data_IF_980994035715
#
_entry.id   IF_980994035715
#
_cell.length_a   1.000
_cell.length_b   1.000
_cell.length_c   1.000
_cell.angle_alpha   90.00
_cell.angle_beta   90.00
_cell.angle_gamma   90.00
#
_symmetry.space_group_name_H-M   'P 1'
#
loop_
_entity.id
_entity.type
_entity.pdbx_description
1 polymer ?
#
# COMPACT_ATOMS: atom_id res chain seq x y z
N UNK A 1 18.81 -2.25 8.81
CA UNK A 1 18.28 -3.64 9.55
C UNK A 1 18.47 -4.69 8.35
N UNK A 2 18.89 -5.75 9.10
CA UNK A 2 18.59 -7.29 7.71
C UNK A 2 17.47 -7.84 7.33
N UNK A 3 17.16 -7.51 5.81
CA UNK A 3 16.51 -7.86 5.29
C UNK A 3 16.40 -9.00 4.20
N UNK A 4 15.85 -10.20 4.69
CA UNK A 4 15.75 -11.40 3.13
C UNK A 4 14.73 -11.39 2.64
N UNK A 5 14.33 -11.12 0.86
CA UNK A 5 13.63 -11.30 0.43
C UNK A 5 13.85 -12.71 -0.84
N UNK A 6 12.56 -13.19 -0.30
CA UNK A 6 12.40 -14.61 -0.89
C UNK A 6 11.48 -14.53 -1.81
N UNK A 7 12.26 -14.94 -3.39
CA UNK A 7 11.48 -15.30 -4.29
C UNK A 7 11.45 -14.04 -5.24
N UNK A 8 10.64 -13.65 -5.89
CA UNK A 8 10.17 -12.61 -7.20
C UNK A 8 10.90 -12.13 -7.92
N UNK A 9 10.67 -11.40 -8.97
CA UNK A 9 11.18 -10.77 -10.14
C UNK A 9 11.12 -9.26 -10.20
N UNK A 10 10.72 -8.53 -11.14
CA UNK A 10 10.78 -7.20 -11.15
C UNK A 10 9.75 -6.47 -9.88
N UNK A 11 8.99 -7.34 -9.41
CA UNK A 11 8.79 -6.39 -7.93
C UNK A 11 9.76 -6.85 -6.85
N UNK A 12 10.74 -8.00 -7.32
CA UNK A 12 11.67 -8.13 -6.00
C UNK A 12 12.70 -6.88 -6.60
N UNK A 13 13.19 -6.75 -7.96
CA UNK A 13 13.95 -5.92 -8.05
C UNK A 13 13.88 -4.38 -7.99
N UNK A 14 12.26 -3.91 -7.99
CA UNK A 14 12.24 -2.91 -7.63
C UNK A 14 12.36 -3.04 -6.30
N UNK A 15 11.82 -3.02 -5.53
CA UNK A 15 12.15 -3.36 -3.72
C UNK A 15 13.80 -3.60 -3.25
N UNK A 16 14.14 -4.36 -3.61
CA UNK A 16 15.58 -4.34 -3.49
C UNK A 16 16.11 -3.00 -3.36
N UNK A 17 16.13 -2.01 -4.73
CA UNK A 17 16.86 -1.08 -4.87
C UNK A 17 16.14 0.06 -4.24
N UNK A 18 14.88 0.51 -3.63
CA UNK A 18 14.51 0.85 -2.49
C UNK A 18 14.85 0.75 -1.27
N UNK A 19 15.12 -0.51 -0.79
CA UNK A 19 15.61 -0.97 0.26
C UNK A 19 17.07 -0.63 0.27
N UNK A 20 17.78 -0.68 -0.27
CA UNK A 20 19.50 -0.48 -0.35
C UNK A 20 19.36 1.37 0.01
N UNK A 21 18.51 2.01 -0.95
CA UNK A 21 19.04 3.53 -0.92
C UNK A 21 18.39 3.91 0.30
N UNK A 22 17.90 2.98 1.27
CA UNK A 22 17.43 3.34 2.62
C UNK A 22 18.31 2.78 4.10
N UNK A 23 19.83 2.37 3.31
CA UNK A 23 20.57 2.24 3.93
C UNK A 23 20.36 0.46 4.62
N UNK A 24 19.60 -0.64 4.14
CA UNK A 24 19.13 -1.45 4.35
C UNK A 24 20.32 -2.61 3.95
N UNK A 25 20.80 -3.67 4.92
CA UNK A 25 21.43 -4.70 4.29
C UNK A 25 20.29 -6.01 3.76
N UNK A 26 20.44 -6.41 2.62
CA UNK A 26 19.58 -7.19 1.94
C UNK A 26 20.32 -8.32 1.04
N UNK A 27 19.80 -9.26 1.41
CA UNK A 27 19.42 -10.75 0.98
C UNK A 27 19.03 -11.48 -0.03
N UNK A 28 19.07 -11.88 -0.80
CA UNK A 28 17.98 -12.13 -1.50
C UNK A 28 18.37 -13.65 -2.15
N UNK A 29 17.17 -14.35 -1.80
CA UNK A 29 16.82 -16.20 -2.38
C UNK A 29 16.37 -15.84 -3.34
N UNK A 30 16.54 -16.58 -4.41
CA UNK A 30 15.65 -16.63 -5.84
C UNK A 30 16.18 -18.20 -5.94
N UNK A 31 15.27 -19.09 -6.74
CA UNK A 31 15.61 -19.83 -7.39
C UNK A 31 16.33 -20.08 -9.59
N UNK A 32 16.22 -19.14 -10.13
CA UNK A 32 16.42 -18.75 -10.90
C UNK A 32 17.94 -18.17 -10.98
N UNK A 33 19.30 -18.87 -11.29
CA UNK A 33 20.29 -18.44 -11.54
C UNK A 33 20.44 -17.55 -12.71
N UNK A 34 20.33 -17.41 -13.42
CA UNK A 34 20.16 -16.45 -14.31
C UNK A 34 19.60 -14.38 -13.48
N UNK A 35 18.80 -14.80 -12.83
CA UNK A 35 18.11 -13.64 -11.91
C UNK A 35 19.15 -13.42 -10.74
N UNK A 36 19.72 -14.72 -10.20
CA UNK A 36 20.32 -14.41 -8.76
C UNK A 36 21.87 -13.85 -9.76
N UNK A 37 22.44 -14.02 -10.54
CA UNK A 37 23.68 -13.35 -11.55
C UNK A 37 23.25 -12.18 -11.55
N UNK A 38 22.06 -11.93 -12.73
CA UNK A 38 22.23 -9.90 -12.66
C UNK A 38 21.91 -9.08 -11.17
N UNK A 39 21.11 -9.62 -10.43
CA UNK A 39 20.80 -8.87 -9.19
C UNK A 39 22.37 -8.60 -8.47
N UNK A 40 22.75 -10.03 -8.23
CA UNK A 40 24.18 -9.39 -7.79
C UNK A 40 25.07 -8.24 -8.54
N UNK A 41 25.33 -9.00 -9.74
CA UNK A 41 25.85 -7.95 -10.29
C UNK A 41 25.49 -6.52 -10.48
N UNK A 42 24.17 -6.45 -10.13
CA UNK A 42 23.46 -4.80 -10.55
C UNK A 42 23.51 -4.12 -8.88
N UNK A 43 23.35 -4.84 -8.25
CA UNK A 43 23.43 -3.97 -6.68
C UNK A 43 24.39 -4.28 -5.76
N UNK A 44 25.71 -6.04 -6.16
CA UNK A 44 26.65 -5.99 -5.19
C UNK A 44 25.93 -6.24 -3.79
N UNK A 45 25.27 -7.04 -3.90
CA UNK A 45 24.64 -7.94 -2.77
C UNK A 45 24.33 -9.47 -2.38
N UNK A 46 24.93 -10.02 -1.17
CA UNK A 46 24.50 -11.46 -1.41
C UNK A 46 23.24 -11.80 -1.64
N UNK A 47 23.48 -13.22 -2.77
CA UNK A 47 22.33 -13.62 -3.66
C UNK A 47 22.48 -15.11 -3.04
N UNK A 48 21.40 -16.15 -2.76
CA UNK A 48 21.24 -17.19 -2.41
C UNK A 48 20.75 -18.12 -3.49
N UNK A 49 20.87 -19.18 -4.49
CA UNK A 49 20.94 -19.80 -5.23
C UNK A 49 19.71 -20.58 -4.78
N UNK A 50 18.34 -21.10 -5.08
CA UNK A 50 17.72 -22.26 -4.39
C UNK A 50 16.37 -21.57 -3.90
N UNK A 51 15.33 -22.70 -4.21
CA UNK A 51 14.23 -22.71 -3.52
C UNK A 51 13.97 -22.45 -2.13
N UNK A 52 13.43 -20.90 -2.18
CA UNK A 52 13.48 -21.10 -0.16
C UNK A 52 12.03 -21.35 0.35
N UNK A 53 11.49 -22.22 -0.10
CA UNK A 53 10.65 -23.11 0.47
C UNK A 53 11.45 -24.14 1.21
N UNK A 54 12.82 -24.31 0.80
CA UNK A 54 13.43 -25.21 1.70
C UNK A 54 14.28 -24.92 3.06
N UNK A 55 14.60 -25.27 3.61
CA UNK A 55 14.58 -25.03 5.03
C UNK A 55 16.74 -24.69 5.22
N UNK A 56 17.49 -25.42 3.99
CA UNK A 56 18.34 -25.41 4.09
C UNK A 56 18.77 -24.19 3.55
N UNK A 57 17.91 -23.73 2.44
CA UNK A 57 18.50 -22.21 1.56
C UNK A 57 18.24 -21.13 2.11
N UNK A 58 16.95 -21.24 3.11
CA UNK A 58 17.14 -19.99 4.45
C UNK A 58 18.11 -20.36 5.62
N UNK A 59 18.66 -21.20 5.56
CA UNK A 59 19.80 -21.29 6.25
C UNK A 59 20.98 -20.65 5.82
N UNK A 60 21.12 -20.58 4.49
CA UNK A 60 22.53 -20.36 3.94
C UNK A 60 22.71 -19.09 3.95
N UNK A 61 21.00 -18.52 3.73
CA UNK A 61 20.62 -16.90 3.18
C UNK A 61 21.13 -16.10 5.35
N UNK A 62 21.48 -16.74 5.66
CA UNK A 62 21.62 -16.41 7.35
C UNK A 62 19.97 -16.04 7.76
N UNK A 63 19.07 -16.77 7.24
CA UNK A 63 17.81 -15.74 8.09
C UNK A 63 17.65 -16.09 9.20
N UNK A 64 18.63 -16.62 10.12
CA UNK A 64 18.61 -16.46 11.76
C UNK A 64 18.74 -15.22 12.22
N UNK A 65 19.76 -14.39 11.25
CA UNK A 65 20.16 -13.03 11.83
C UNK A 65 19.47 -11.84 11.14
N UNK A 66 18.20 -12.32 10.50
CA UNK A 66 17.28 -11.28 9.73
C UNK A 66 16.27 -10.27 10.94
N UNK A 67 16.08 -9.44 10.72
CA UNK A 67 15.28 -8.43 11.23
C UNK A 67 13.86 -8.79 10.57
N UNK A 68 13.70 -8.73 9.08
CA UNK A 68 12.40 -9.26 8.48
C UNK A 68 12.56 -10.08 7.04
N UNK A 69 11.78 -11.49 6.79
CA UNK A 69 11.68 -12.12 5.76
C UNK A 69 10.89 -11.32 5.06
N UNK A 70 10.74 -10.93 3.51
CA UNK A 70 9.76 -10.71 2.46
C UNK A 70 9.92 -11.93 1.62
N UNK A 71 8.38 -12.36 1.95
CA UNK A 71 8.08 -13.94 0.55
C UNK A 71 7.16 -13.05 -0.87
N UNK A 72 7.85 -13.27 -1.98
CA UNK A 72 7.07 -12.46 -3.34
C UNK A 72 7.15 -13.89 -4.26
N UNK A 73 7.34 -14.53 -3.81
CA UNK A 73 6.65 -15.80 -4.75
C UNK A 73 5.52 -15.87 -5.23
N UNK A 74 5.18 -16.13 -6.97
CA UNK A 74 3.88 -16.23 -7.20
C UNK A 74 2.89 -16.84 -6.74
N UNK A 75 3.33 -18.07 -5.79
CA UNK A 75 2.04 -19.33 -5.16
C UNK A 75 1.69 -18.87 -3.59
N UNK A 76 0.68 -18.89 -3.30
CA UNK A 76 0.83 -18.52 -2.21
C UNK A 76 0.96 -19.43 -1.20
N UNK A 77 0.69 -20.73 -1.23
CA UNK A 77 0.88 -21.91 -0.32
C UNK A 77 2.42 -21.54 0.19
N UNK A 78 3.61 -21.08 -1.14
CA UNK A 78 5.00 -21.11 -1.13
C UNK A 78 5.39 -19.73 0.08
N UNK A 79 4.79 -18.97 -0.60
CA UNK A 79 5.03 -18.02 0.63
C UNK A 79 4.66 -17.87 1.99
N UNK A 80 3.31 -18.71 2.34
CA UNK A 80 2.86 -19.07 3.74
C UNK A 80 4.17 -19.99 4.25
N UNK A 81 4.77 -20.95 3.40
CA UNK A 81 5.80 -21.99 3.83
C UNK A 81 6.96 -21.42 3.94
N UNK A 82 7.40 -20.12 3.37
CA UNK A 82 8.78 -19.40 3.73
C UNK A 82 8.09 -18.88 5.01
N UNK A 83 7.37 -18.13 5.25
CA UNK A 83 6.85 -17.24 6.61
C UNK A 83 7.29 -18.22 7.31
N UNK A 84 5.88 -19.30 7.35
CA UNK A 84 5.94 -19.82 8.94
C UNK A 84 7.51 -20.71 8.99
N UNK A 85 8.23 -21.15 7.82
CA UNK A 85 9.38 -21.24 8.54
C UNK A 85 10.32 -20.33 9.31
N UNK A 86 10.72 -19.17 8.59
CA UNK A 86 10.85 -18.20 9.11
C UNK A 86 10.52 -17.59 10.51
N UNK A 87 9.61 -17.79 10.81
CA UNK A 87 8.84 -17.12 11.92
C UNK A 87 8.59 -18.58 13.09
N UNK A 88 8.52 -19.32 12.78
CA UNK A 88 8.71 -20.84 13.67
C UNK A 88 10.06 -21.51 14.06
N UNK A 89 10.82 -21.62 13.31
CA UNK A 89 11.66 -22.40 13.23
C UNK A 89 13.29 -21.12 13.45
N UNK A 90 13.30 -20.22 12.88
CA UNK A 90 14.30 -19.33 12.58
C UNK A 90 14.17 -18.13 13.56
N UNK A 91 12.86 -17.94 14.29
CA UNK A 91 12.40 -17.15 15.03
C UNK A 91 12.56 -15.42 14.29
N UNK A 92 12.74 -15.09 13.04
CA UNK A 92 12.29 -13.99 12.55
C UNK A 92 11.62 -12.88 12.92
N UNK A 93 11.41 -12.23 13.71
CA UNK A 93 10.23 -11.08 14.32
C UNK A 93 9.29 -11.00 13.57
N UNK A 94 9.77 -10.67 12.01
CA UNK A 94 8.42 -9.75 11.11
C UNK A 94 8.91 -10.57 9.76
N UNK A 95 7.45 -11.17 9.50
CA UNK A 95 7.27 -11.62 8.15
C UNK A 95 6.47 -11.07 7.10
N UNK A 96 6.63 -10.43 6.03
CA UNK A 96 6.15 -10.21 5.10
C UNK A 96 5.71 -11.19 3.62
N UNK A 97 4.17 -11.18 3.11
CA UNK A 97 4.46 -11.93 2.13
C UNK A 97 3.39 -10.85 1.27
N UNK A 98 3.44 -11.32 0.02
CA UNK A 98 2.09 -10.92 -1.35
C UNK A 98 1.35 -12.18 -1.42
N UNK A 99 0.43 -12.06 -1.60
CA UNK A 99 -0.67 -13.09 -1.95
C UNK A 99 -1.11 -12.97 -2.75
N UNK A 100 -1.98 -13.44 -3.86
CA UNK A 100 -1.98 -13.83 -5.39
C UNK A 100 -3.85 -13.51 -5.30
N UNK A 101 -4.33 -14.23 -4.44
CA UNK A 101 -5.55 -14.31 -3.95
C UNK A 101 -5.76 -13.65 -2.56
N UNK A 102 -6.93 -12.64 -2.69
CA UNK A 102 -7.35 -11.75 -1.57
C UNK A 102 -7.89 -12.44 -0.63
N UNK A 103 -9.16 -13.57 -1.02
CA UNK A 103 -9.35 -14.55 0.46
C UNK A 103 -8.44 -14.89 1.24
N UNK A 104 -6.65 -15.27 0.85
CA UNK A 104 -5.95 -15.39 1.56
C UNK A 104 -5.14 -14.70 2.48
N UNK A 105 -5.41 -13.66 2.48
CA UNK A 105 -5.19 -12.36 3.60
C UNK A 105 -5.44 -12.81 5.02
N UNK A 106 -6.72 -12.97 5.09
CA UNK A 106 -7.07 -13.46 6.70
C UNK A 106 -6.21 -14.87 6.82
N UNK A 107 -6.18 -15.77 6.29
CA UNK A 107 -5.46 -16.90 6.68
C UNK A 107 -4.18 -16.56 6.88
N UNK A 108 -2.98 -16.01 6.31
CA UNK A 108 -2.13 -15.43 6.32
C UNK A 108 -1.98 -14.69 7.78
N UNK A 109 -2.88 -13.85 7.98
CA UNK A 109 -2.62 -13.23 9.62
C UNK A 109 -3.01 -14.21 10.59
N UNK A 110 -4.08 -14.95 10.38
CA UNK A 110 -4.30 -15.97 11.13
C UNK A 110 -3.08 -16.94 11.90
N UNK A 111 -2.65 -17.03 11.12
CA UNK A 111 -1.46 -17.83 10.61
C UNK A 111 -0.22 -17.26 11.21
N UNK A 112 -0.43 -16.24 11.62
CA UNK A 112 1.21 -15.19 12.13
C UNK A 112 1.99 -14.68 11.34
N UNK A 113 1.56 -14.47 10.05
CA UNK A 113 2.75 -13.58 9.44
C UNK A 113 1.59 -12.39 9.47
N UNK A 114 2.89 -10.96 9.96
CA UNK A 114 2.97 -9.87 10.49
C UNK A 114 2.04 -9.01 9.33
N UNK A 115 2.57 -9.09 7.80
CA UNK A 115 1.87 -8.18 7.17
C UNK A 115 1.85 -8.97 5.70
N UNK A 116 0.68 -8.92 5.46
CA UNK A 116 0.04 -9.60 4.11
C UNK A 116 -0.31 -8.68 3.20
N UNK A 117 -0.10 -8.30 1.86
CA UNK A 117 -0.24 -7.71 1.10
C UNK A 117 -1.06 -8.64 -0.16
N UNK A 118 -2.38 -8.13 -0.87
CA UNK A 118 -2.69 -8.84 -1.51
C UNK A 118 -2.39 -7.73 -2.88
N UNK A 119 -1.79 -7.83 -3.66
CA UNK A 119 -1.56 -6.67 -5.00
C UNK A 119 -2.75 -6.35 -5.86
N UNK A 120 -3.17 -7.67 -6.51
CA UNK A 120 -4.17 -7.87 -6.62
C UNK A 120 -5.72 -6.79 -6.32
N UNK A 121 -6.18 -6.90 -5.27
CA UNK A 121 -6.82 -6.52 -4.31
C UNK A 121 -6.74 -5.02 -4.39
N UNK A 122 -5.20 -4.67 -4.07
CA UNK A 122 -5.07 -3.74 -4.27
C UNK A 122 -4.86 -2.56 -5.64
N UNK A 123 -4.80 -3.18 -7.01
CA UNK A 123 -5.18 -2.70 -7.71
C UNK A 123 -6.15 -2.40 -8.49
N UNK A 124 -7.29 -3.98 -8.12
CA UNK A 124 -8.15 -4.03 -8.49
C UNK A 124 -9.65 -2.66 -7.63
N UNK A 125 -9.04 -2.39 -6.48
CA UNK A 125 -9.65 -1.39 -5.68
C UNK A 125 -9.47 0.05 -6.20
N UNK A 126 -8.07 0.09 -7.00
CA UNK A 126 -7.15 1.53 -7.36
C UNK A 126 -8.32 2.00 -8.66
N UNK A 127 -8.16 0.55 -9.36
CA UNK A 127 -9.05 0.88 -11.08
C UNK A 127 -10.63 0.78 -10.64
N UNK A 128 -10.89 0.46 -9.85
CA UNK A 128 -12.36 0.61 -9.39
C UNK A 128 -12.76 2.20 -8.98
N UNK A 129 -12.06 2.57 -8.22
CA UNK A 129 -12.09 4.20 -7.55
C UNK A 129 -11.53 4.95 -9.02
N UNK A 130 -11.08 4.84 -9.30
CA UNK A 130 -9.86 5.43 -11.13
C UNK A 130 -11.63 5.75 -12.05
N UNK A 131 -12.38 4.05 -12.33
CA UNK A 131 -13.17 3.99 -12.90
C UNK A 131 -14.95 4.84 -12.87
N UNK A 132 -15.40 4.72 -10.89
CA UNK A 132 -16.41 5.15 -10.87
C UNK A 132 -16.94 6.43 -10.25
N UNK A 133 -15.55 7.12 -10.26
CA UNK A 133 -15.92 8.86 -9.43
C UNK A 133 -14.65 10.16 -10.53
N UNK A 134 -14.83 10.53 -11.06
CA UNK A 134 -14.35 11.31 -12.04
C UNK A 134 -13.19 12.73 -11.18
N UNK A 135 -14.06 12.64 -10.19
CA UNK A 135 -12.77 13.70 -9.49
C UNK A 135 -12.25 13.48 -8.39
N UNK A 136 -12.08 11.78 -8.22
CA UNK A 136 -11.23 11.08 -7.13
C UNK A 136 -10.08 11.00 -7.66
N UNK A 137 -8.75 11.56 -7.13
CA UNK A 137 -7.55 11.73 -7.16
C UNK A 137 -7.27 9.98 -7.06
N UNK A 138 -6.86 10.01 -5.59
CA UNK A 138 -6.58 8.80 -4.54
C UNK A 138 -7.16 8.78 -3.81
N UNK A 139 -7.65 7.33 -3.49
CA UNK A 139 -8.21 6.47 -2.08
C UNK A 139 -7.09 5.84 -1.43
N UNK A 140 -7.05 5.58 0.00
CA UNK A 140 -6.30 4.65 0.60
C UNK A 140 -6.98 4.12 1.64
N UNK A 141 -7.30 2.97 2.09
CA UNK A 141 -8.21 2.12 3.10
C UNK A 141 -7.10 2.31 4.03
N UNK A 142 -7.58 2.52 5.52
CA UNK A 142 -6.88 2.57 6.53
C UNK A 142 -7.74 1.51 7.69
N UNK A 143 -6.98 0.93 8.53
CA UNK A 143 -7.57 0.16 9.47
C UNK A 143 -8.72 -0.74 8.96
N UNK A 144 -8.52 -1.95 8.05
CA UNK A 144 -9.43 -3.12 7.68
C UNK A 144 -10.85 -2.67 6.99
N UNK A 145 -10.25 -1.18 6.20
CA UNK A 145 -11.24 -0.68 5.56
C UNK A 145 -12.24 0.05 6.08
N UNK A 146 -12.31 0.04 7.56
CA UNK A 146 -13.19 0.85 8.04
C UNK A 146 -13.25 2.52 7.77
N UNK A 147 -12.12 2.88 7.45
CA UNK A 147 -11.49 4.29 7.42
C UNK A 147 -10.84 4.23 5.84
N UNK A 148 -11.04 5.34 5.24
CA UNK A 148 -10.59 5.67 4.40
C UNK A 148 -10.15 7.13 4.33
N UNK A 149 -9.06 7.40 3.49
CA UNK A 149 -8.61 8.97 3.02
C UNK A 149 -8.43 9.20 1.45
N UNK A 150 -9.49 9.99 1.38
CA UNK A 150 -9.66 10.64 -0.02
C UNK A 150 -8.81 11.55 -0.70
N UNK A 151 -8.88 11.64 -1.86
CA UNK A 151 -8.26 12.92 -2.96
C UNK A 151 -8.92 13.27 -3.55
N UNK A 152 -9.80 14.17 -3.09
CA UNK A 152 -10.64 14.90 -4.13
C UNK A 152 -10.25 16.28 -4.69
N UNK A 153 -10.06 16.41 -6.16
CA UNK A 153 -10.45 17.32 -6.81
C UNK A 153 -11.63 18.37 -7.18
N UNK A 154 -12.11 19.48 -6.79
CA UNK A 154 -12.62 20.71 -7.12
C UNK A 154 -12.91 21.20 -8.75
N UNK A 155 -13.49 20.84 -9.20
CA UNK A 155 -13.69 21.35 -10.47
C UNK A 155 -14.63 22.50 -10.56
N UNK A 156 -14.61 23.62 -11.31
CA UNK A 156 -15.74 24.59 -11.81
C UNK A 156 -17.13 24.28 -11.35
N UNK A 157 -18.00 22.98 -11.75
CA UNK A 157 -19.01 22.66 -11.77
C UNK A 157 -19.45 22.34 -10.34
N UNK A 158 -18.61 22.28 -9.28
CA UNK A 158 -18.70 21.55 -8.00
C UNK A 158 -19.59 22.90 -7.17
N UNK A 159 -20.88 22.44 -6.48
CA UNK A 159 -21.64 23.84 -5.93
C UNK A 159 -21.00 23.74 -4.86
N UNK A 160 -19.79 23.36 -4.11
CA UNK A 160 -19.40 23.40 -2.74
C UNK A 160 -18.05 24.97 -3.41
N UNK A 161 -17.49 24.94 -4.56
CA UNK A 161 -16.87 26.11 -5.07
C UNK A 161 -17.26 27.22 -4.73
N UNK A 162 -16.62 28.35 -4.03
CA UNK A 162 -16.91 29.37 -3.05
C UNK A 162 -17.61 30.00 -2.05
N UNK A 163 -17.96 28.48 -1.41
CA UNK A 163 -18.62 28.42 -0.37
C UNK A 163 -17.55 28.16 0.97
N UNK A 164 -17.63 28.20 2.17
CA UNK A 164 -16.91 28.37 3.43
C UNK A 164 -17.40 26.99 4.24
N UNK A 165 -16.43 26.55 4.40
CA UNK A 165 -16.45 25.12 4.98
C UNK A 165 -17.74 25.15 6.06
N UNK A 166 -18.14 26.28 6.89
CA UNK A 166 -19.13 25.76 7.61
C UNK A 166 -20.11 25.95 7.23
N UNK A 167 -20.69 26.39 6.00
CA UNK A 167 -21.62 26.34 5.64
C UNK A 167 -21.88 24.50 4.96
N UNK A 168 -21.12 24.35 4.55
CA UNK A 168 -21.25 22.72 4.38
C UNK A 168 -21.70 21.93 5.71
N UNK A 169 -22.78 21.26 4.95
CA UNK A 169 -23.55 20.53 6.09
C UNK A 169 -22.69 18.80 6.13
N UNK A 170 -21.40 18.76 6.30
CA UNK A 170 -20.54 17.42 5.74
C UNK A 170 -21.41 16.56 7.86
N UNK A 171 -21.19 15.08 6.82
CA UNK A 171 -21.85 14.47 8.02
C UNK A 171 -21.20 14.41 9.45
N UNK A 172 -21.45 13.66 10.33
CA UNK A 172 -20.41 13.38 11.55
C UNK A 172 -19.33 12.22 11.20
N UNK A 173 -17.97 12.68 11.64
CA UNK A 173 -17.37 11.70 11.16
C UNK A 173 -16.80 11.50 9.74
N UNK A 174 -16.93 12.57 9.89
CA UNK A 174 -16.00 13.35 7.78
C UNK A 174 -14.96 14.51 8.20
N UNK A 175 -14.18 14.31 8.66
CA UNK A 175 -12.82 15.50 8.44
C UNK A 175 -12.45 15.89 7.03
N UNK A 176 -12.21 17.64 6.38
CA UNK A 176 -11.67 17.33 5.86
C UNK A 176 -10.05 17.81 6.43
N UNK A 177 -8.98 17.25 6.17
CA UNK A 177 -7.14 16.75 6.84
C UNK A 177 -6.84 18.38 6.30
N UNK A 178 -6.70 18.69 5.58
CA UNK A 178 -6.27 19.43 4.59
C UNK A 178 -6.39 19.74 2.93
N UNK A 179 -6.42 20.89 2.49
CA UNK A 179 -6.70 21.58 1.11
C UNK A 179 -5.08 22.13 -0.03
N UNK A 180 -4.91 21.27 -0.93
CA UNK A 180 -3.47 21.88 -1.33
C UNK A 180 -4.10 22.09 -2.41
N UNK A 181 -3.71 23.67 -1.95
CA UNK A 181 -4.07 24.68 -3.67
C UNK A 181 -2.73 24.83 -4.51
N UNK A 182 -2.67 24.75 -5.82
CA UNK A 182 -1.68 24.97 -6.52
C UNK A 182 -0.41 24.16 -5.67
N UNK A 183 0.84 24.91 -4.70
CA UNK A 183 2.07 23.95 -4.16
C UNK A 183 1.73 24.67 -2.80
N UNK A 184 0.58 25.40 -1.95
CA UNK A 184 0.34 24.92 -0.63
C UNK A 184 -0.42 24.05 -0.16
N UNK A 185 -0.21 23.87 1.18
CA UNK A 185 -0.83 23.22 2.00
C UNK A 185 -1.42 24.14 3.56
N UNK A 186 -2.96 23.95 2.98
CA UNK A 186 -3.63 24.76 3.95
C UNK A 186 -4.68 23.94 4.62
N UNK A 187 -4.03 23.78 5.91
CA UNK A 187 -4.79 23.76 7.13
C UNK A 187 -6.29 24.39 7.17
N UNK A 188 -7.32 23.61 7.31
CA UNK A 188 -8.73 24.27 6.92
C UNK A 188 -9.64 24.82 7.97
N UNK A 189 -10.33 25.61 7.96
CA UNK A 189 -10.91 26.07 9.20
C UNK A 189 -12.64 26.62 8.69
N UNK A 190 -13.45 26.42 9.47
CA UNK A 190 -14.89 27.15 8.98
C UNK A 190 -15.00 28.33 8.23
N UNK A 191 -14.01 28.97 8.27
CA UNK A 191 -13.88 30.37 7.54
C UNK A 191 -13.13 30.11 6.50
N UNK A 192 -12.42 28.81 5.85
CA UNK A 192 -12.15 28.90 5.14
C UNK A 192 -12.80 28.80 3.39
N UNK A 193 -12.77 29.42 2.46
CA UNK A 193 -13.08 29.04 0.93
C UNK A 193 -12.37 28.24 0.49
N UNK A 194 -13.10 27.72 -0.50
CA UNK A 194 -13.42 26.25 -1.22
C UNK A 194 -13.19 27.12 -2.91
N UNK A 195 -12.30 26.75 -3.33
CA UNK A 195 -11.71 27.40 -4.91
C UNK A 195 -11.63 26.06 -5.55
N UNK A 196 -12.13 26.55 -6.54
CA UNK A 196 -11.38 25.54 -8.19
C UNK A 196 -10.14 25.22 -8.20
N UNK A 197 -9.82 23.57 -8.63
CA UNK A 197 -8.77 23.08 -8.26
C UNK A 197 -8.16 22.92 -7.35
N UNK A 198 -9.09 23.03 -5.98
CA UNK A 198 -8.45 22.61 -4.83
C UNK A 198 -8.40 21.06 -4.67
N UNK A 199 -7.35 20.57 -4.12
CA UNK A 199 -7.51 18.98 -3.53
C UNK A 199 -7.73 19.19 -1.80
N UNK A 200 -9.13 18.81 -2.00
CA UNK A 200 -9.46 18.05 -0.48
C UNK A 200 -9.06 16.69 -0.23
N UNK A 201 -8.69 16.72 0.88
CA UNK A 201 -7.72 15.55 1.95
C UNK A 201 -8.43 14.98 2.43
N UNK A 202 -9.49 14.32 2.31
CA UNK A 202 -10.67 13.90 3.26
C UNK A 202 -10.14 12.34 4.20
N UNK A 203 -11.09 12.32 4.96
CA UNK A 203 -10.66 11.57 6.12
C UNK A 203 -12.23 11.01 6.75
N UNK A 204 -12.87 10.17 6.21
CA UNK A 204 -14.22 9.49 6.57
C UNK A 204 -14.33 8.07 6.69
N UNK A 205 -15.42 7.78 7.66
CA UNK A 205 -15.85 6.12 7.05
C UNK A 205 -16.07 5.15 5.76
N UNK A 206 -15.91 4.53 5.55
CA UNK A 206 -15.81 4.02 4.42
C UNK A 206 -17.24 3.59 3.41
N UNK A 207 -17.82 3.47 4.39
CA UNK A 207 -19.63 3.74 4.39
C UNK A 207 -20.00 5.03 4.11
N UNK A 208 -19.47 6.09 4.31
CA UNK A 208 -19.97 7.59 4.05
C UNK A 208 -19.07 7.71 3.04
N UNK A 209 -18.18 7.21 2.51
CA UNK A 209 -17.03 8.04 1.06
C UNK A 209 -17.95 8.23 0.30
N UNK A 210 -19.22 7.35 -0.83
CA UNK A 210 -19.73 7.89 -1.62
C UNK A 210 -20.09 8.93 -1.57
N UNK A 211 -21.30 9.11 -0.60
CA UNK A 211 -22.41 10.10 -0.35
C UNK A 211 -21.56 11.43 0.28
N UNK A 212 -20.26 11.58 0.56
CA UNK A 212 -19.86 12.54 0.76
C UNK A 212 -18.65 13.02 -0.38
N UNK A 213 -18.49 12.56 -1.15
CA UNK A 213 -17.94 12.45 -2.81
C UNK A 213 -19.10 13.13 -3.23
N UNK A 214 -20.26 12.46 -3.70
CA UNK A 214 -21.22 13.06 -4.44
C UNK A 214 -21.80 14.06 -3.42
N UNK A 215 -21.64 14.99 -2.51
CA UNK A 215 -22.41 15.93 -1.85
C UNK A 215 -21.02 16.66 -2.38
N UNK A 216 -20.25 16.96 -2.22
CA UNK A 216 -19.02 17.36 -2.64
C UNK A 216 -18.85 18.19 -3.86
N UNK A 217 -19.21 16.77 -4.78
CA UNK A 217 -19.44 16.55 -6.37
C UNK A 217 -20.38 17.26 -6.78
N UNK A 218 -21.37 17.51 -6.65
CA UNK A 218 -22.77 17.72 -6.67
C UNK A 218 -22.74 19.16 -7.83
N UNK A 219 -23.13 18.91 -8.62
CA UNK A 219 -23.09 20.02 -9.78
C UNK A 219 -24.10 21.50 -9.17
N UNK A 220 -23.92 22.33 -8.54
CA UNK A 220 -24.48 23.59 -8.66
C UNK A 220 -25.61 23.58 -10.59
N UNK A 221 -26.72 23.70 -9.70
CA UNK A 221 -27.49 24.75 -10.81
C UNK A 221 -27.51 25.68 -11.26
N UNK A 222 -27.03 25.49 -12.63
CA UNK A 222 -26.37 26.91 -13.31
C UNK A 222 -27.66 27.61 -13.28
N UNK A 223 -27.73 28.74 -12.37
CA UNK A 223 -28.60 29.93 -12.51
C UNK A 223 -28.10 30.87 -13.66
#
# INVERSE_FOLDING_TARGET
MKIVVAGGRSKADFLIGSLLEKKHEVTVINDEEAYCRYLSEKYNIPVVVGNPCKRYVLEEAEIDHADILIALRPGDPDNLAICQTAKKIFHVERAVATVSNPRNVSVFKKLGVNTTISATYTIAKIIEQASTIENLVNSLSIEQENIVLSELLLTGKCAVVNKKLKELSLPKNVIICCILRNVDMIVPNGETVLQEHDKLLLLCPTALQECVLDMLTAQGLAS
#
